data_IF_725094660609
#
_entry.id   IF_725094660609
#
_cell.length_a   1.000
_cell.length_b   1.000
_cell.length_c   1.000
_cell.angle_alpha   90.00
_cell.angle_beta   90.00
_cell.angle_gamma   90.00
#
_symmetry.space_group_name_H-M   'P 1'
#
loop_
_entity.id
_entity.type
_entity.pdbx_description
1 polymer ?
#
# COMPACT_ATOMS: atom_id res chain seq x y z
N UNK A 1 -11.08 -19.19 5.19
CA UNK A 1 -10.44 -20.05 6.55
C UNK A 1 -9.67 -20.87 6.27
N UNK A 2 -8.04 -20.91 7.04
CA UNK A 2 -6.94 -21.51 6.13
C UNK A 2 -7.54 -22.81 7.28
N UNK A 3 -7.88 -24.18 7.22
CA UNK A 3 -7.69 -25.06 8.34
C UNK A 3 -7.45 -26.00 7.46
N UNK A 4 -6.86 -27.58 8.28
CA UNK A 4 -6.94 -28.35 8.21
C UNK A 4 -8.14 -29.43 7.30
N UNK A 5 -7.56 -30.75 6.99
CA UNK A 5 -8.86 -31.51 6.51
C UNK A 5 -9.36 -32.17 7.83
N UNK A 6 -8.90 -32.53 9.30
CA UNK A 6 -9.84 -32.37 10.72
C UNK A 6 -10.30 -31.37 10.97
N UNK A 7 -10.67 -30.02 10.60
CA UNK A 7 -11.07 -29.14 10.54
C UNK A 7 -10.33 -27.71 11.41
N UNK A 8 -9.06 -28.53 11.79
CA UNK A 8 -7.96 -27.62 13.24
C UNK A 8 -7.63 -25.97 12.06
N UNK A 9 -7.32 -25.55 12.94
CA UNK A 9 -6.73 -24.41 12.52
C UNK A 9 -5.14 -24.49 12.08
N UNK A 10 -4.73 -23.91 11.12
CA UNK A 10 -3.37 -24.22 10.77
C UNK A 10 -2.33 -23.80 11.14
N UNK A 11 -1.65 -24.71 12.10
CA UNK A 11 -0.38 -24.12 12.81
C UNK A 11 1.30 -23.86 12.00
N UNK A 12 1.75 -22.15 12.82
CA UNK A 12 3.01 -22.02 11.69
C UNK A 12 4.37 -23.07 11.23
N UNK A 13 4.11 -24.19 12.31
CA UNK A 13 5.02 -25.66 12.07
C UNK A 13 4.73 -26.20 10.89
N UNK A 14 3.61 -26.01 10.66
CA UNK A 14 2.98 -26.99 9.77
C UNK A 14 3.08 -26.06 8.46
N UNK A 15 2.89 -25.12 8.77
CA UNK A 15 3.34 -23.85 7.28
C UNK A 15 4.84 -24.02 6.87
N UNK A 16 5.65 -24.40 7.57
CA UNK A 16 6.94 -23.96 6.82
C UNK A 16 7.76 -25.08 5.92
N UNK A 17 6.70 -26.69 6.22
CA UNK A 17 6.83 -27.60 5.11
C UNK A 17 6.70 -27.23 3.39
N UNK A 18 5.16 -26.62 3.39
CA UNK A 18 4.95 -25.92 2.21
C UNK A 18 5.47 -25.45 1.59
N UNK A 19 6.23 -24.22 2.66
CA UNK A 19 6.92 -22.87 2.40
C UNK A 19 8.27 -23.52 1.59
N UNK A 20 8.92 -24.34 2.37
CA UNK A 20 10.07 -25.18 1.89
C UNK A 20 10.49 -25.81 0.81
N UNK A 21 9.42 -26.39 0.61
CA UNK A 21 8.70 -27.03 -1.10
C UNK A 21 8.43 -26.21 -2.06
N UNK A 22 7.94 -25.19 -2.09
CA UNK A 22 7.67 -23.94 -3.38
C UNK A 22 9.15 -23.25 -3.15
N UNK A 23 10.04 -22.80 -2.17
CA UNK A 23 11.06 -22.23 -2.41
C UNK A 23 11.74 -23.10 -3.01
N UNK A 24 12.20 -24.76 -2.87
CA UNK A 24 13.23 -25.61 -3.48
C UNK A 24 12.55 -25.85 -5.25
N UNK A 25 11.24 -25.75 -5.76
CA UNK A 25 10.73 -25.61 -6.77
C UNK A 25 10.94 -24.39 -7.41
N UNK A 26 10.95 -23.49 -6.80
CA UNK A 26 11.15 -21.87 -7.55
C UNK A 26 12.98 -21.57 -7.84
N UNK A 27 13.51 -22.75 -6.74
CA UNK A 27 14.69 -22.73 -7.09
C UNK A 27 15.56 -21.99 -6.47
N UNK A 28 14.54 -21.11 -5.40
CA UNK A 28 14.94 -19.90 -4.46
C UNK A 28 15.84 -20.17 -3.30
N UNK A 29 16.79 -19.97 -3.17
CA UNK A 29 17.75 -20.02 -2.04
C UNK A 29 18.45 -18.93 -1.15
N UNK A 30 18.81 -19.18 0.01
CA UNK A 30 19.63 -18.15 0.83
C UNK A 30 20.95 -18.44 1.04
N UNK A 31 21.69 -17.79 1.08
CA UNK A 31 23.23 -18.22 1.62
C UNK A 31 22.80 -18.36 2.87
N UNK A 32 22.60 -17.44 3.94
CA UNK A 32 22.71 -17.15 5.22
C UNK A 32 21.05 -17.25 5.85
N UNK A 33 20.82 -18.30 6.60
CA UNK A 33 19.44 -18.02 7.15
C UNK A 33 18.26 -19.07 6.16
N UNK A 34 17.14 -19.32 6.70
CA UNK A 34 15.84 -20.15 6.27
C UNK A 34 15.02 -18.46 5.07
N UNK A 35 14.32 -18.69 4.35
CA UNK A 35 13.27 -17.69 3.98
C UNK A 35 12.04 -18.36 4.79
N UNK A 36 11.27 -17.22 5.35
CA UNK A 36 10.22 -17.24 6.24
C UNK A 36 9.02 -16.79 5.42
N UNK A 37 8.09 -16.83 6.37
CA UNK A 37 6.67 -15.89 6.05
C UNK A 37 7.00 -14.68 5.83
N UNK A 38 7.37 -14.53 6.97
CA UNK A 38 8.12 -12.67 7.56
C UNK A 38 8.96 -12.20 6.03
N UNK A 39 9.73 -13.01 5.88
CA UNK A 39 10.22 -12.19 4.31
C UNK A 39 9.42 -12.08 3.16
N UNK A 40 8.65 -13.29 3.00
CA UNK A 40 7.30 -12.83 2.35
C UNK A 40 6.91 -11.22 2.48
N UNK A 41 6.45 -11.25 3.12
CA UNK A 41 5.33 -10.46 4.10
C UNK A 41 6.33 -8.90 3.83
N UNK A 42 7.61 -8.80 3.83
CA UNK A 42 8.62 -8.08 3.53
C UNK A 42 8.94 -7.22 2.22
N UNK A 43 9.11 -8.66 0.90
CA UNK A 43 8.77 -8.35 -0.39
C UNK A 43 7.88 -7.63 -0.96
N UNK A 44 6.58 -7.98 -0.20
CA UNK A 44 5.23 -7.38 -0.53
C UNK A 44 5.17 -5.91 -0.41
N UNK A 45 5.60 -5.47 0.86
CA UNK A 45 5.74 -4.29 1.35
C UNK A 45 6.87 -3.33 0.57
N UNK A 46 7.76 -4.23 -0.12
CA UNK A 46 9.14 -2.93 -0.53
C UNK A 46 8.54 -3.36 -2.19
N UNK A 47 7.78 -4.23 -2.97
CA UNK A 47 7.29 -3.98 -4.15
C UNK A 47 6.44 -2.91 -4.17
N UNK A 48 5.33 -2.75 -3.11
CA UNK A 48 4.38 -1.63 -3.21
C UNK A 48 5.14 -0.05 -3.37
N UNK A 49 6.28 -0.27 -2.70
CA UNK A 49 7.04 0.89 -2.07
C UNK A 49 7.74 1.38 -3.40
N UNK A 50 8.49 0.48 -4.05
CA UNK A 50 9.01 0.24 -5.22
C UNK A 50 7.79 1.02 -6.48
N UNK A 51 6.73 0.50 -6.67
CA UNK A 51 5.66 1.33 -7.26
C UNK A 51 5.29 2.44 -6.81
N UNK A 52 5.75 3.01 -6.06
CA UNK A 52 5.23 4.37 -5.56
C UNK A 52 4.16 4.29 -5.02
N UNK A 53 3.61 3.34 -4.34
CA UNK A 53 2.68 3.19 -3.42
C UNK A 53 2.52 4.22 -1.89
N UNK A 54 1.88 5.43 -1.89
CA UNK A 54 1.98 5.69 -0.66
C UNK A 54 2.27 5.28 0.59
N UNK A 55 3.06 5.33 1.52
CA UNK A 55 3.66 4.73 2.81
C UNK A 55 2.22 4.59 3.48
N UNK A 56 1.23 5.07 3.94
CA UNK A 56 0.34 5.20 4.82
C UNK A 56 -0.79 4.08 4.02
N UNK A 57 -1.14 3.93 2.73
CA UNK A 57 -1.71 2.85 2.31
C UNK A 57 -1.02 1.28 2.50
N UNK A 58 0.20 1.75 2.56
CA UNK A 58 1.13 0.17 2.67
C UNK A 58 0.86 -0.09 3.85
N UNK A 59 0.87 0.80 4.77
CA UNK A 59 1.01 0.47 6.52
C UNK A 59 -0.79 0.10 6.56
N UNK A 60 -1.51 0.48 5.98
CA UNK A 60 -3.37 -0.53 5.63
C UNK A 60 -2.87 -1.70 5.23
N UNK A 61 -2.54 -2.33 3.92
CA UNK A 61 -2.55 -3.31 3.41
C UNK A 61 -1.98 -4.14 4.19
N UNK A 62 -0.42 -3.84 4.72
CA UNK A 62 0.10 -4.19 5.48
C UNK A 62 -0.16 -4.97 7.13
N UNK A 63 -1.43 -4.17 7.53
CA UNK A 63 -1.97 -4.00 9.00
C UNK A 63 -0.87 -3.56 10.20
N UNK A 64 0.30 -3.00 9.53
CA UNK A 64 0.92 -1.85 10.42
C UNK A 64 0.29 -1.42 11.75
N UNK A 65 0.60 -1.54 13.07
CA UNK A 65 0.20 -0.54 13.83
C UNK A 65 0.33 0.64 14.43
N UNK A 66 1.95 0.89 13.56
CA UNK A 66 2.26 2.42 13.75
C UNK A 66 3.15 2.06 12.16
N UNK A 67 3.35 3.67 11.95
CA UNK A 67 3.78 4.04 10.47
C UNK A 67 5.44 3.32 10.37
N UNK A 68 6.37 3.46 11.63
CA UNK A 68 7.21 3.11 12.15
C UNK A 68 7.56 2.06 11.75
N UNK A 69 6.60 1.02 11.15
CA UNK A 69 7.41 -0.45 10.73
C UNK A 69 7.18 -0.14 9.50
N UNK A 70 6.56 0.65 8.82
CA UNK A 70 6.15 0.99 7.43
C UNK A 70 7.71 1.63 6.53
N UNK A 71 7.58 2.55 7.94
CA UNK A 71 9.06 3.28 7.36
C UNK A 71 10.68 2.76 6.61
N UNK A 72 10.54 1.39 7.23
CA UNK A 72 11.67 0.72 6.67
C UNK A 72 11.45 0.75 5.01
N UNK A 73 10.16 0.40 4.63
CA UNK A 73 10.63 0.46 3.07
C UNK A 73 10.65 2.46 2.36
N UNK A 74 10.73 3.44 2.93
CA UNK A 74 10.35 4.25 2.48
C UNK A 74 11.61 4.96 1.43
N UNK A 75 12.24 4.17 1.59
CA UNK A 75 13.80 4.27 0.86
C UNK A 75 13.81 3.57 -0.67
N UNK A 76 12.98 2.90 -0.52
CA UNK A 76 12.26 2.52 -1.62
C UNK A 76 11.49 3.33 -2.97
N UNK A 77 10.91 3.78 -2.39
CA UNK A 77 9.72 4.34 -2.82
C UNK A 77 10.65 5.43 -3.89
N UNK A 78 10.35 5.33 -5.61
CA UNK A 78 10.35 6.43 -5.97
C UNK A 78 10.73 7.84 -5.81
N UNK A 79 11.50 8.71 -6.23
CA UNK A 79 11.90 10.09 -6.21
C UNK A 79 10.78 10.72 -5.61
N UNK A 80 9.57 11.02 -4.59
CA UNK A 80 8.52 11.47 -4.47
C UNK A 80 8.52 13.18 -4.34
N UNK A 81 10.11 13.40 -3.97
CA UNK A 81 9.93 14.90 -4.05
C UNK A 81 9.95 15.91 -5.06
N UNK A 82 10.47 15.22 -5.99
CA UNK A 82 10.52 16.33 -7.95
C UNK A 82 8.94 16.05 -8.18
N UNK A 83 8.17 14.95 -7.79
CA UNK A 83 6.35 15.17 -8.36
C UNK A 83 6.19 15.57 -7.23
N UNK A 84 5.87 15.67 -6.17
CA UNK A 84 4.98 16.76 -5.06
C UNK A 84 5.42 18.05 -5.33
N UNK A 85 6.54 18.44 -5.80
CA UNK A 85 6.92 20.12 -5.70
C UNK A 85 6.49 20.54 -7.18
N UNK A 86 5.73 19.41 -8.55
CA UNK A 86 5.62 19.70 -9.32
C UNK A 86 3.99 19.83 -9.43
N UNK A 87 3.54 19.42 -8.12
CA UNK A 87 1.64 19.83 -7.98
C UNK A 87 1.46 20.97 -7.66
N UNK A 88 2.62 22.15 -7.43
CA UNK A 88 2.25 23.59 -6.90
C UNK A 88 2.61 24.50 -7.85
N UNK A 89 2.81 23.61 -9.10
CA UNK A 89 2.85 24.34 -10.70
C UNK A 89 1.90 23.96 -11.66
N UNK A 90 0.96 23.64 -10.90
CA UNK A 90 -0.43 23.39 -11.42
C UNK A 90 -1.52 24.75 -11.28
N UNK A 91 -1.78 25.29 -12.34
CA UNK A 91 -2.28 26.35 -12.30
C UNK A 91 -3.63 26.18 -11.73
N UNK A 92 -3.86 27.18 -10.63
CA UNK A 92 -5.45 26.67 -9.72
C UNK A 92 -6.23 27.34 -10.72
N UNK A 93 -7.35 26.82 -11.56
CA UNK A 93 -8.37 26.90 -12.11
C UNK A 93 -8.73 28.36 -11.39
N UNK A 94 -9.24 28.91 -12.52
CA UNK A 94 -9.70 30.63 -12.52
C UNK A 94 -10.98 30.55 -11.31
N UNK A 95 -11.19 30.79 -10.28
CA UNK A 95 -12.45 30.51 -9.27
C UNK A 95 -13.55 31.48 -9.89
N UNK A 96 -14.19 30.19 -10.46
CA UNK A 96 -15.36 30.34 -11.30
C UNK A 96 -16.37 31.84 -10.80
N UNK A 97 -16.81 32.80 -11.39
CA UNK A 97 -17.22 33.99 -10.39
C UNK A 97 -18.09 33.71 -9.80
N UNK A 98 -18.38 33.78 -8.64
CA UNK A 98 -19.17 33.76 -7.69
C UNK A 98 -20.48 34.31 -7.80
N UNK A 99 -20.43 35.48 -8.51
CA UNK A 99 -21.42 36.42 -8.86
C UNK A 99 -22.82 36.40 -9.90
N UNK A 100 -23.14 34.83 -10.09
CA UNK A 100 -23.82 35.21 -11.11
C UNK A 100 -24.87 33.95 -10.65
N UNK A 101 -25.00 33.77 -9.33
CA UNK A 101 -26.43 33.10 -8.27
C UNK A 101 -26.83 34.32 -7.70
N UNK A 102 -27.09 35.77 -7.65
CA UNK A 102 -27.72 36.56 -7.03
C UNK A 102 -28.48 37.46 -8.33
N UNK A 103 -29.76 37.29 -8.63
CA UNK A 103 -30.31 38.18 -9.77
C UNK A 103 -31.10 37.49 -10.64
N UNK A 104 -32.60 36.38 -10.41
CA UNK A 104 -33.00 35.80 -11.14
C UNK A 104 -34.60 35.45 -10.79
N UNK A 105 -35.05 36.13 -9.12
CA UNK A 105 -36.43 35.62 -8.18
C UNK A 105 -37.38 36.79 -7.99
N UNK A 106 -37.45 37.69 -8.39
CA UNK A 106 -37.99 39.22 -8.09
C UNK A 106 -38.90 39.48 -9.49
N UNK A 107 -39.78 38.78 -9.86
CA UNK A 107 -40.52 38.88 -10.92
C UNK A 107 -41.81 37.69 -10.93
N UNK A 108 -42.14 37.71 -10.24
CA UNK A 108 -43.75 36.65 -10.53
C UNK A 108 -44.55 36.92 -9.03
N UNK A 109 -45.18 37.91 -8.65
CA UNK A 109 -46.68 37.70 -8.14
C UNK A 109 -47.16 39.06 -7.97
N UNK A 110 -48.31 38.69 -8.98
CA UNK A 110 -49.12 39.72 -9.37
C UNK A 110 -50.55 39.59 -8.24
#
# INVERSE_FOLDING_TARGET
MFCQGNGEHLTPGRMAGPLRRALRDAGINRAVGQIGWHDLRHTYGSHLAMNGVPLKVIQELMGHATIEMTMRYAHLSPDSRRTAVNVLDRPLAPAGDIRATRGEDAANHS
#
